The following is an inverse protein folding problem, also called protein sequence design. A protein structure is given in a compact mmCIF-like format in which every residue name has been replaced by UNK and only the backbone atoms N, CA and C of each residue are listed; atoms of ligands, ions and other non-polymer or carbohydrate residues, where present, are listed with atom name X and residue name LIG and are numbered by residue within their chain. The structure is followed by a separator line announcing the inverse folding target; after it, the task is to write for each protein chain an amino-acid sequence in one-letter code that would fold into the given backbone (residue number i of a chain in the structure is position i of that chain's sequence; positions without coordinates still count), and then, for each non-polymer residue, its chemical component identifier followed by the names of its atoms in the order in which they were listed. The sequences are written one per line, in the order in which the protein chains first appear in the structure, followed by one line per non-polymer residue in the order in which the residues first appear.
data_IF_254108233779
#
_entry.id   IF_254108233779
#
_cell.length_a   1.000
_cell.length_b   1.000
_cell.length_c   1.000
_cell.angle_alpha   90.00
_cell.angle_beta   90.00
_cell.angle_gamma   90.00
#
_symmetry.space_group_name_H-M   'P 1'
#
loop_
_entity.id
_entity.type
_entity.pdbx_description
1 polymer ?
#
# COMPACT_ATOMS: atom_id res chain seq x y z
N UNK A 1 0.21 25.27 10.07
CA UNK A 1 0.92 24.42 9.44
C UNK A 1 1.97 23.27 10.85
N UNK A 2 1.17 21.92 10.70
CA UNK A 2 2.00 21.23 11.01
C UNK A 2 3.31 21.18 10.37
N UNK A 3 4.36 20.85 11.55
CA UNK A 3 5.73 20.92 11.09
C UNK A 3 6.15 19.25 10.72
N UNK A 4 5.94 19.33 9.68
CA UNK A 4 6.69 18.04 8.87
C UNK A 4 7.55 17.45 9.39
N UNK A 5 7.70 16.24 10.15
CA UNK A 5 8.59 15.65 10.57
C UNK A 5 10.15 15.36 9.64
N UNK A 6 11.04 15.29 9.82
CA UNK A 6 12.07 14.58 9.46
C UNK A 6 12.13 13.30 8.69
N UNK A 7 11.56 12.71 9.55
CA UNK A 7 11.47 11.30 9.22
C UNK A 7 10.02 11.25 7.57
N UNK A 8 9.59 12.32 7.85
CA UNK A 8 7.82 12.45 7.16
C UNK A 8 9.23 12.71 5.35
N UNK A 9 9.85 13.66 5.84
CA UNK A 9 10.57 14.72 4.92
C UNK A 9 11.18 13.64 4.11
N UNK A 10 12.11 12.65 4.42
CA UNK A 10 13.04 11.60 4.29
C UNK A 10 12.15 10.62 3.71
N UNK A 11 10.96 9.94 4.04
CA UNK A 11 9.48 9.40 2.98
C UNK A 11 9.39 9.69 1.98
N UNK A 12 8.76 11.07 2.23
CA UNK A 12 8.42 11.79 0.85
C UNK A 12 9.59 11.96 -0.33
N UNK A 13 10.67 12.15 0.30
CA UNK A 13 12.14 12.14 -0.99
C UNK A 13 12.34 10.81 -1.47
N UNK A 14 12.37 9.62 -1.00
CA UNK A 14 12.16 8.23 -0.86
C UNK A 14 11.40 8.11 -1.96
N UNK A 15 10.03 8.29 -1.72
CA UNK A 15 8.45 7.57 -2.29
C UNK A 15 8.63 8.76 -3.55
N UNK A 16 9.00 9.58 -3.98
CA UNK A 16 9.44 10.35 -5.30
C UNK A 16 10.55 9.71 -6.55
N UNK A 17 11.70 9.09 -5.53
CA UNK A 17 12.55 8.69 -6.12
C UNK A 17 12.08 7.29 -6.69
N UNK A 18 11.47 6.81 -5.81
CA UNK A 18 10.79 5.09 -5.94
C UNK A 18 9.51 5.33 -7.84
N UNK A 19 8.96 6.73 -7.61
CA UNK A 19 8.05 6.75 -8.39
C UNK A 19 8.61 7.08 -9.51
N UNK A 20 9.88 8.07 -9.80
CA UNK A 20 10.78 8.41 -10.61
C UNK A 20 11.65 6.48 -11.69
N UNK A 21 11.69 5.72 -10.52
CA UNK A 21 12.51 4.86 -10.83
C UNK A 21 11.66 4.28 -11.33
N UNK A 22 10.76 4.03 -10.61
CA UNK A 22 8.84 2.86 -11.38
C UNK A 22 8.70 3.51 -12.76
N UNK A 23 8.49 4.78 -12.98
CA UNK A 23 8.11 5.47 -14.37
C UNK A 23 9.06 5.24 -15.26
N UNK A 24 10.44 5.51 -14.76
CA UNK A 24 11.62 5.50 -16.43
C UNK A 24 11.88 3.61 -16.41
N UNK A 25 11.68 3.14 -15.41
CA UNK A 25 12.14 1.95 -15.60
C UNK A 25 10.92 0.64 -16.01
N UNK A 26 10.16 0.24 -15.80
CA UNK A 26 9.05 -0.73 -15.91
C UNK A 26 8.52 -0.77 -17.37
N UNK A 27 8.82 -0.22 -18.13
CA UNK A 27 8.95 -0.07 -19.66
C UNK A 27 10.37 -1.06 -20.21
N UNK A 28 11.10 -1.13 -19.40
CA UNK A 28 12.46 -2.07 -19.94
C UNK A 28 11.84 -3.23 -18.93
N UNK A 29 12.45 -4.32 -19.58
CA UNK A 29 12.14 -5.73 -19.83
C UNK A 29 12.91 -6.55 -18.18
N UNK A 30 14.33 -6.16 -18.43
CA UNK A 30 14.91 -6.73 -17.24
C UNK A 30 14.64 -6.15 -16.22
N UNK A 31 14.55 -4.61 -15.73
CA UNK A 31 13.88 -3.49 -14.79
C UNK A 31 12.76 -5.19 -14.22
N UNK A 32 11.78 -4.42 -14.99
CA UNK A 32 10.65 -5.72 -14.97
C UNK A 32 10.61 -7.23 -14.31
N UNK A 33 11.45 -7.60 -14.74
CA UNK A 33 11.65 -9.46 -14.54
C UNK A 33 12.46 -9.41 -13.06
N UNK A 34 13.60 -8.27 -13.20
CA UNK A 34 14.39 -8.14 -11.68
C UNK A 34 13.45 -8.22 -10.44
N UNK A 35 12.34 -6.99 -10.82
CA UNK A 35 11.52 -6.45 -10.02
C UNK A 35 10.48 -8.01 -9.76
N UNK A 36 10.11 -8.66 -10.37
CA UNK A 36 9.40 -9.59 -10.44
C UNK A 36 10.06 -11.15 -9.55
N UNK A 37 11.11 -10.83 -10.01
CA UNK A 37 12.18 -12.40 -9.34
C UNK A 37 12.27 -11.81 -7.93
N UNK A 38 12.64 -10.17 -7.61
CA UNK A 38 12.46 -9.96 -6.25
C UNK A 38 11.03 -10.15 -5.21
N UNK A 39 10.08 -10.09 -5.95
CA UNK A 39 8.92 -10.15 -5.25
C UNK A 39 8.72 -11.49 -5.33
N UNK A 40 9.10 -12.73 -6.16
CA UNK A 40 9.00 -14.21 -5.95
C UNK A 40 9.62 -14.61 -5.21
N UNK A 41 10.71 -14.24 -4.94
CA UNK A 41 12.06 -14.66 -3.92
C UNK A 41 11.64 -14.14 -2.16
N UNK A 42 11.07 -13.29 -2.65
CA UNK A 42 10.88 -12.64 -0.83
C UNK A 42 9.24 -12.02 -0.59
N UNK A 43 8.82 -11.65 -1.35
CA UNK A 43 7.04 -11.50 -1.26
C UNK A 43 6.40 -12.39 -2.07
N UNK A 44 6.64 -13.40 -2.09
CA UNK A 44 5.70 -13.88 -3.43
C UNK A 44 3.96 -13.83 -3.03
N UNK A 45 3.18 -13.47 -2.10
CA UNK A 45 2.38 -12.53 -1.81
C UNK A 45 1.53 -11.62 -2.33
N UNK A 46 2.47 -10.19 -2.48
CA UNK A 46 2.27 -9.57 -3.15
C UNK A 46 1.78 -9.98 -5.09
N UNK A 47 2.95 -10.82 -5.45
CA UNK A 47 2.28 -11.57 -6.89
C UNK A 47 0.88 -12.19 -6.97
N UNK A 48 0.88 -13.18 -5.67
CA UNK A 48 -0.34 -13.74 -5.69
C UNK A 48 -1.55 -12.51 -5.58
N UNK A 49 -1.74 -11.18 -4.80
CA UNK A 49 -2.28 -10.48 -4.93
C UNK A 49 -2.31 -9.78 -6.39
N UNK A 50 -1.59 -9.21 -7.06
CA UNK A 50 -1.43 -8.62 -8.23
C UNK A 50 -2.51 -9.86 -9.07
N UNK A 51 -2.54 -10.77 -9.11
CA UNK A 51 -2.61 -11.62 -10.23
C UNK A 51 -4.16 -11.91 -9.91
N UNK A 52 -4.75 -11.71 -8.36
CA UNK A 52 -6.12 -11.86 -8.13
C UNK A 52 -6.81 -11.11 -9.01
N UNK A 53 -6.40 -9.52 -8.57
CA UNK A 53 -7.18 -8.17 -9.19
C UNK A 53 -7.43 -8.63 -10.70
N UNK A 54 -6.27 -9.51 -11.23
CA UNK A 54 -6.63 -9.08 -12.93
C UNK A 54 -7.89 -9.86 -13.59
N UNK A 55 -8.53 -10.67 -12.72
CA UNK A 55 -10.01 -10.64 -13.23
C UNK A 55 -10.75 -9.74 -12.62
N UNK A 56 -10.52 -9.07 -11.91
CA UNK A 56 -11.41 -7.50 -11.57
C UNK A 56 -10.97 -6.04 -12.15
N UNK A 57 -10.13 -6.17 -12.74
CA UNK A 57 -9.37 -5.03 -13.38
C UNK A 57 -9.03 -4.75 -14.51
N UNK A 58 -9.53 -3.45 -15.50
CA UNK A 58 -9.36 -3.92 -17.38
C UNK A 58 -8.27 -3.47 -17.22
N UNK A 59 -7.52 -4.08 -18.57
CA UNK A 59 -5.84 -4.73 -18.77
C UNK A 59 -5.37 -3.31 -18.77
N UNK A 60 -6.14 -2.24 -19.28
CA UNK A 60 -5.78 -0.95 -19.53
C UNK A 60 -4.98 -0.50 -17.67
N UNK A 61 -6.03 -0.61 -16.88
CA UNK A 61 -5.45 -0.47 -15.22
C UNK A 61 -4.69 -0.77 -14.56
N UNK A 62 -4.69 -1.98 -15.36
CA UNK A 62 -3.14 -2.98 -14.52
C UNK A 62 -2.10 -2.65 -14.69
N UNK A 63 -1.24 -1.65 -15.08
CA UNK A 63 0.17 -1.08 -14.92
C UNK A 63 0.08 -0.36 -13.95
N UNK A 64 -1.17 0.37 -13.87
CA UNK A 64 -1.17 1.55 -12.76
C UNK A 64 -1.23 0.68 -11.43
N UNK A 65 -2.09 -0.12 -10.97
CA UNK A 65 -2.39 -1.15 -10.15
C UNK A 65 -0.79 -1.95 -9.62
N UNK A 66 -0.05 -2.16 -10.07
CA UNK A 66 1.44 -3.18 -10.31
C UNK A 66 2.14 -2.27 -9.67
N UNK A 67 2.33 -0.90 -10.49
CA UNK A 67 3.11 0.20 -9.98
C UNK A 67 2.95 1.10 -9.09
N UNK A 68 1.83 0.74 -8.11
CA UNK A 68 1.71 0.94 -6.67
C UNK A 68 2.11 -0.13 -5.73
N UNK A 69 1.69 -1.56 -6.33
CA UNK A 69 2.40 -2.67 -5.15
C UNK A 69 3.84 -2.63 -4.92
N UNK A 70 4.52 -2.62 -6.32
CA UNK A 70 5.40 -2.35 -6.72
C UNK A 70 6.06 -0.96 -5.56
N UNK A 71 5.61 0.02 -6.05
CA UNK A 71 6.34 1.46 -4.97
C UNK A 71 6.30 0.63 -3.82
N UNK A 72 5.29 0.15 -3.09
CA UNK A 72 4.78 -0.13 -1.61
C UNK A 72 6.12 -1.16 -1.31
N UNK A 73 6.72 -2.72 -2.25
CA UNK A 73 7.85 -3.07 -1.65
C UNK A 73 8.93 -2.54 -2.34
N UNK A 74 8.83 -1.77 -2.70
CA UNK A 74 10.73 -0.79 -3.38
C UNK A 74 11.02 0.14 -1.93
N UNK A 75 9.56 0.73 -1.56
CA UNK A 75 9.91 1.31 -0.03
C UNK A 75 9.99 0.69 1.17
N UNK A 76 9.70 -0.52 1.42
CA UNK A 76 9.76 -1.52 2.06
C UNK A 76 11.25 -2.39 2.17
N UNK A 77 11.65 -2.68 1.26
CA UNK A 77 12.43 -4.15 0.86
C UNK A 77 13.67 -3.91 1.55
N UNK A 78 14.29 -2.88 1.99
CA UNK A 78 15.68 -2.62 2.64
C UNK A 78 15.29 -2.59 4.18
N UNK A 79 14.00 -2.38 4.45
CA UNK A 79 13.80 -2.14 6.16
C UNK A 79 14.24 -3.93 6.88
N UNK A 80 14.37 -3.63 8.09
CA UNK A 80 14.47 -4.90 8.73
C UNK A 80 13.59 -6.32 8.43
N UNK A 81 13.87 -7.10 8.67
CA UNK A 81 13.22 -8.76 8.30
C UNK A 81 12.48 -8.59 7.01
N UNK A 82 12.29 -7.50 6.18
CA UNK A 82 11.54 -7.30 4.88
C UNK A 82 11.67 -8.51 3.69
N UNK A 83 13.66 -8.95 3.84
CA UNK A 83 13.69 -9.53 3.04
C UNK A 83 13.43 -11.25 3.22
N UNK A 84 13.47 -11.24 4.58
CA UNK A 84 13.41 -12.82 5.55
C UNK A 84 12.05 -13.08 5.93
N UNK A 85 11.10 -12.31 6.18
CA UNK A 85 9.83 -12.63 6.56
C UNK A 85 8.64 -12.50 5.61
N UNK A 86 8.13 -13.58 4.83
CA UNK A 86 7.23 -13.71 4.48
C UNK A 86 5.85 -12.90 4.60
N UNK A 87 5.15 -12.24 4.07
CA UNK A 87 3.83 -11.96 4.45
C UNK A 87 2.80 -13.34 4.15
N UNK A 88 2.31 -13.99 5.22
CA UNK A 88 0.92 -14.99 4.70
C UNK A 88 0.00 -14.84 4.77
N UNK A 89 -0.93 -15.16 4.14
CA UNK A 89 -2.62 -15.32 4.17
C UNK A 89 -3.33 -14.93 5.07
N UNK A 90 -2.47 -15.64 5.99
CA UNK A 90 -3.41 -15.51 7.28
C UNK A 90 -3.14 -14.12 8.02
N UNK A 91 -1.49 -13.81 7.71
CA UNK A 91 -1.16 -12.47 8.51
C UNK A 91 -2.18 -11.32 7.43
N UNK A 92 -2.03 -10.96 6.66
CA UNK A 92 -2.93 -10.29 5.24
C UNK A 92 -4.10 -10.43 5.81
N UNK A 93 -4.98 -11.25 6.11
CA UNK A 93 -6.24 -11.74 6.64
C UNK A 93 -6.79 -10.87 7.85
N UNK A 94 -5.80 -11.01 8.34
CA UNK A 94 -5.79 -10.21 10.41
C UNK A 94 -5.74 -8.65 10.13
N UNK A 95 -4.88 -8.56 9.09
CA UNK A 95 -4.90 -7.14 8.99
C UNK A 95 -6.03 -6.44 8.52
N UNK A 96 -6.21 -7.41 7.40
CA UNK A 96 -7.65 -6.62 6.88
C UNK A 96 -8.94 -6.76 7.23
N UNK A 97 -8.87 -8.09 8.20
CA UNK A 97 -10.13 -7.91 9.22
C UNK A 97 -10.32 -6.63 10.42
N UNK A 98 -8.80 -6.20 10.68
CA UNK A 98 -8.90 -4.88 11.43
C UNK A 98 -9.09 -3.70 10.98
N UNK A 99 -8.61 -3.82 9.43
CA UNK A 99 -9.08 -2.48 8.83
C UNK A 99 -10.75 -2.19 8.26
N UNK A 100 -11.14 -3.45 7.90
CA UNK A 100 -12.68 -3.74 7.89
C UNK A 100 -13.54 -3.25 9.40
N UNK A 101 -13.12 -3.84 10.23
CA UNK A 101 -13.60 -3.61 11.71
C UNK A 101 -13.42 -2.35 12.38
N UNK A 102 -12.31 -1.82 11.87
CA UNK A 102 -12.34 0.02 11.56
C UNK A 102 -13.40 0.91 11.29
N UNK A 103 -13.41 0.79 9.84
CA UNK A 103 -14.59 0.87 8.83
C UNK A 103 -15.82 1.02 9.27
N UNK A 104 -16.07 -0.27 9.66
CA UNK A 104 -17.36 -0.61 10.45
C UNK A 104 -17.50 0.19 11.45
N UNK A 105 -16.74 0.34 12.66
CA UNK A 105 -16.88 1.26 13.76
C UNK A 105 -16.63 2.57 13.60
N UNK A 106 -15.99 3.74 12.35
CA UNK A 106 -16.09 4.78 11.98
C UNK A 106 -17.77 5.47 11.20
N UNK A 107 -18.16 4.08 10.73
CA UNK A 107 -19.60 4.19 10.22
C UNK A 107 -20.61 4.41 10.97
N UNK A 108 -20.32 3.74 12.01
CA UNK A 108 -21.61 3.69 13.31
C UNK A 108 -21.21 4.58 14.46
N UNK A 109 -19.92 5.35 14.62
CA UNK A 109 -19.58 6.42 15.40
C UNK A 109 -20.16 7.70 15.07
N UNK A 110 -21.01 8.15 16.67
CA UNK A 110 -22.05 9.50 16.16
C UNK A 110 -21.08 10.86 16.01
N UNK A 111 -20.11 10.76 16.98
CA UNK A 111 -19.28 12.43 17.49
C UNK A 111 -17.98 12.32 15.99
N UNK A 112 -18.42 13.71 15.79
CA UNK A 112 -17.15 14.08 15.02
C UNK A 112 -16.14 14.10 15.20
N UNK A 113 -15.63 14.14 16.92
CA UNK A 113 -14.38 14.09 17.50
C UNK A 113 -13.79 12.86 17.45
N UNK A 114 -14.81 11.47 18.01
CA UNK A 114 -14.89 10.38 18.97
C UNK A 114 -14.26 9.71 16.76
N UNK A 115 -14.77 10.09 15.89
CA UNK A 115 -14.39 10.25 14.71
C UNK A 115 -13.01 10.78 14.04
N UNK A 116 -12.91 11.34 14.37
CA UNK A 116 -11.10 12.16 14.22
C UNK A 116 -10.12 11.68 15.07
N UNK A 117 -10.31 11.57 16.36
CA UNK A 117 -9.84 10.56 17.06
C UNK A 117 -8.91 8.83 17.03
N UNK A 118 -10.28 8.34 15.96
CA UNK A 118 -9.95 6.85 15.13
C UNK A 118 -8.67 7.51 14.03
N UNK A 119 -9.50 8.15 13.41
CA UNK A 119 -8.19 8.48 11.80
C UNK A 119 -7.37 8.75 13.13
N UNK A 120 -6.98 9.59 13.61
CA UNK A 120 -5.46 10.14 14.16
C UNK A 120 -4.67 9.00 14.50
N UNK A 121 -5.42 8.17 15.43
CA UNK A 121 -4.99 6.95 16.51
C UNK A 121 -4.30 6.05 14.91
N UNK A 122 -5.01 5.79 13.88
CA UNK A 122 -5.02 4.87 12.87
C UNK A 122 -3.63 5.49 12.25
N UNK A 123 -3.89 6.63 11.39
CA UNK A 123 -2.76 7.17 11.04
C UNK A 123 -1.58 7.32 11.83
N UNK A 124 -1.58 7.49 13.29
CA UNK A 124 -0.62 7.68 13.94
C UNK A 124 0.16 5.67 14.18
N UNK A 125 -0.68 4.92 13.80
CA UNK A 125 -0.01 3.55 13.88
C UNK A 125 0.81 3.30 12.63
N UNK A 126 0.68 3.67 11.31
CA UNK A 126 1.43 3.75 10.30
C UNK A 126 2.79 3.83 10.60
N UNK A 127 4.09 3.45 10.27
CA UNK A 127 5.38 3.28 10.43
C UNK A 127 5.80 4.42 9.21
N UNK A 128 5.36 5.16 8.14
CA UNK A 128 5.31 5.97 7.27
C UNK A 128 3.65 6.72 7.16
N UNK A 129 3.41 7.66 7.43
CA UNK A 129 2.40 8.20 7.26
C UNK A 129 2.33 9.09 6.07
N UNK A 130 3.38 9.25 5.57
CA UNK A 130 3.97 9.75 3.73
C UNK A 130 3.34 9.15 2.90
N UNK A 131 3.95 8.00 2.71
CA UNK A 131 3.14 6.70 2.03
C UNK A 131 1.71 6.27 2.14
N UNK A 132 1.36 6.31 3.42
CA UNK A 132 -0.40 6.10 3.26
C UNK A 132 -0.46 7.24 2.72
N UNK A 133 -0.41 8.56 3.01
CA UNK A 133 -1.08 9.74 2.58
C UNK A 133 -0.79 9.84 0.67
N UNK A 134 0.57 9.53 0.23
CA UNK A 134 0.24 9.25 -1.02
C UNK A 134 -0.44 8.40 -1.87
N UNK A 135 -0.77 6.98 -1.36
CA UNK A 135 -1.80 5.94 -1.79
C UNK A 135 -2.74 6.32 -1.56
N UNK A 136 -3.21 7.00 -0.69
CA UNK A 136 -4.60 7.78 -0.79
C UNK A 136 -4.76 9.00 -2.17
N UNK A 137 -3.47 10.14 -2.02
CA UNK A 137 -3.73 10.96 -3.64
C UNK A 137 -4.08 10.21 -4.30
N UNK A 138 -3.06 9.11 -4.58
CA UNK A 138 -2.70 8.36 -5.97
C UNK A 138 -4.35 7.59 -5.69
N UNK A 139 -5.15 7.22 -4.61
CA UNK A 139 -6.57 6.64 -5.17
C UNK A 139 -7.55 7.90 -5.01
N UNK A 140 -7.61 9.06 -4.41
CA UNK A 140 -7.93 10.07 -5.19
C UNK A 140 -8.08 10.65 -6.35
N UNK A 141 -6.98 11.20 -6.76
CA UNK A 141 -6.61 11.97 -7.74
C UNK A 141 -6.23 11.18 -8.87
N UNK A 142 -5.54 9.62 -9.19
CA UNK A 142 -5.33 9.21 -10.15
C UNK A 142 -7.07 8.28 -10.33
N UNK A 143 -6.91 7.67 -11.53
CA UNK A 143 -7.84 7.02 -12.36
C UNK A 143 -8.07 5.47 -11.96
N UNK A 144 -7.13 5.07 -11.46
CA UNK A 144 -7.25 3.73 -11.24
C UNK A 144 -8.59 3.38 -10.37
N UNK A 145 -9.00 4.39 -9.20
CA UNK A 145 -10.36 3.88 -8.09
C UNK A 145 -11.58 4.13 -9.49
N UNK A 146 -11.42 5.35 -9.88
CA UNK A 146 -12.24 6.65 -11.07
C UNK A 146 -12.57 5.03 -12.29
N UNK A 147 -12.08 4.30 -12.90
CA UNK A 147 -12.19 3.84 -13.39
C UNK A 147 -12.83 2.57 -12.93
N UNK A 148 -12.40 2.27 -11.71
CA UNK A 148 -13.34 0.87 -11.29
C UNK A 148 -14.44 0.82 -10.62
N UNK A 149 -15.80 -0.01 -10.54
CA UNK A 149 -16.56 -0.05 -10.05
C UNK A 149 -16.48 0.20 -8.15
N UNK A 150 -16.72 0.85 -7.11
CA UNK A 150 -17.11 1.12 -6.56
C UNK A 150 -16.55 -0.16 -5.66
N UNK A 151 -16.97 -1.32 -5.77
CA UNK A 151 -16.18 -2.60 -5.07
C UNK A 151 -14.72 -2.79 -5.16
N UNK A 152 -14.51 -2.74 -6.66
CA UNK A 152 -13.17 -3.31 -7.05
C UNK A 152 -12.02 -2.40 -6.55
N UNK A 153 -12.85 -1.07 -6.20
CA UNK A 153 -11.87 0.18 -6.12
C UNK A 153 -11.63 -0.02 -4.21
N UNK A 154 -12.58 -0.20 -3.69
CA UNK A 154 -12.50 -0.23 -2.51
C UNK A 154 -11.55 -1.11 -2.02
N UNK A 155 -11.41 -2.26 -2.47
CA UNK A 155 -11.11 -3.64 -2.66
C UNK A 155 -9.71 -3.38 -2.52
N UNK A 156 -9.25 -2.53 -4.22
CA UNK A 156 -8.10 -2.07 -4.25
C UNK A 156 -7.19 -1.47 -3.30
N UNK A 157 -7.59 -0.13 -2.72
CA UNK A 157 -7.69 0.46 -1.59
C UNK A 157 -7.21 0.22 -0.81
N UNK A 158 -8.53 -1.14 0.03
CA UNK A 158 -8.33 -1.69 1.01
C UNK A 158 -6.79 -2.95 1.20
N UNK A 159 -6.37 -3.14 -0.27
CA UNK A 159 -5.09 -4.09 -0.08
C UNK A 159 -4.20 -3.47 -0.17
N UNK A 160 -3.88 -2.54 -0.96
CA UNK A 160 -2.74 -1.72 -0.17
C UNK A 160 -2.73 -0.69 1.46
N UNK A 161 -3.57 -0.68 1.82
CA UNK A 161 -3.39 -0.23 3.43
C UNK A 161 -2.81 -1.63 4.39
N UNK A 162 -4.01 -2.57 3.70
CA UNK A 162 -3.58 -4.15 4.57
C UNK A 162 -2.19 -4.13 4.49
N UNK A 163 -1.23 -4.07 3.21
CA UNK A 163 0.15 -4.48 2.87
C UNK A 163 0.97 -3.56 3.71
N UNK A 164 0.68 -2.47 3.45
CA UNK A 164 1.16 -1.18 5.12
C UNK A 164 1.56 -1.70 6.39
N UNK A 165 0.24 -2.16 6.97
CA UNK A 165 0.21 -2.78 8.35
C UNK A 165 0.98 -4.10 8.13
N UNK A 166 0.79 -5.17 7.00
CA UNK A 166 1.14 -6.06 7.61
C UNK A 166 3.15 -6.33 6.84
N UNK A 167 3.68 -5.01 6.52
CA UNK A 167 5.35 -4.53 6.58
C UNK A 167 5.50 -3.62 7.89
N UNK A 168 4.83 -2.94 8.21
CA UNK A 168 5.03 -2.62 9.77
C UNK A 168 4.82 -3.60 10.85
N UNK A 169 4.09 -4.75 11.17
CA UNK A 169 4.04 -5.96 11.46
C UNK A 169 5.34 -7.06 11.55
N UNK A 170 6.19 -6.56 10.35
CA UNK A 170 7.07 -7.17 10.12
C UNK A 170 8.52 -6.45 10.68
N UNK A 171 8.57 -5.14 10.53
CA UNK A 171 9.30 -4.35 10.73
C UNK A 171 9.85 -4.04 12.20
N UNK A 172 8.30 -4.48 13.08
CA UNK A 172 8.52 -4.71 14.36
C UNK A 172 9.13 -5.55 14.91
N UNK A 173 9.28 -6.74 14.54
CA UNK A 173 9.79 -7.95 14.89
C UNK A 173 11.25 -8.04 15.09
#
# INVERSE_FOLDING_TARGET
MDNISAQEQTDIKKIAAIKAEIENGMNDFDYANNITDELYRYQPFILSTIMGYKMDVAMEDLPDLINLYVLIWIFYRDRKNVRTIKITEQQYSKQESRFVAMLKKYETTMSAAAKNKMIDDDLNSFSSKSLYAMLVSECRENKILHRLNRQSGGAVYAGYITLLKCFDEIIAK
#
